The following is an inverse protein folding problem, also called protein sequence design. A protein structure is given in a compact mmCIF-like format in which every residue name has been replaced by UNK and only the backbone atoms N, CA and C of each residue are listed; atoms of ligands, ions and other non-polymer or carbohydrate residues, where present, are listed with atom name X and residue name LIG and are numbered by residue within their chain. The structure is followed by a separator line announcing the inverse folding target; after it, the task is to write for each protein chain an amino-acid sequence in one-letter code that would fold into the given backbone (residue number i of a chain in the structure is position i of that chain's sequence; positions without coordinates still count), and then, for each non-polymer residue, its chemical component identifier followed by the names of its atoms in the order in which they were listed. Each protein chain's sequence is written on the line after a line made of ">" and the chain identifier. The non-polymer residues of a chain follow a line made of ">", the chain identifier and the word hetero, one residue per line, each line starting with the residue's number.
data_IF_005517378898
#
_entry.id   IF_005517378898
#
_cell.length_a   1.000
_cell.length_b   1.000
_cell.length_c   1.000
_cell.angle_alpha   90.00
_cell.angle_beta   90.00
_cell.angle_gamma   90.00
#
_symmetry.space_group_name_H-M   'P 1'
#
loop_
_entity.id
_entity.type
_entity.pdbx_description
1 polymer ?
#
# COMPACT_ATOMS: atom_id res chain seq x y z
N UNK A 1 36.07 -62.31 36.32
CA UNK A 1 34.40 -61.61 35.61
C UNK A 1 34.28 -60.41 36.00
N UNK A 2 34.49 -59.04 34.87
CA UNK A 2 34.74 -58.38 34.69
C UNK A 2 33.45 -58.27 34.22
N UNK A 3 32.14 -57.23 34.23
CA UNK A 3 31.46 -56.93 33.25
C UNK A 3 31.37 -55.51 33.38
N UNK A 4 31.12 -55.67 32.39
CA UNK A 4 31.56 -53.98 31.33
C UNK A 4 29.72 -53.54 31.14
N UNK A 5 29.60 -52.38 31.49
CA UNK A 5 28.50 -51.50 31.02
C UNK A 5 28.19 -50.91 30.16
N UNK A 6 27.52 -50.96 29.11
CA UNK A 6 27.39 -50.16 27.97
C UNK A 6 26.96 -49.01 28.24
N UNK A 7 27.53 -47.63 27.82
CA UNK A 7 27.31 -46.36 27.90
C UNK A 7 26.37 -46.44 26.69
N UNK A 8 24.83 -45.73 27.07
CA UNK A 8 23.97 -45.15 25.75
C UNK A 8 24.89 -44.29 26.21
N UNK A 9 24.83 -43.61 24.23
CA UNK A 9 25.11 -42.04 24.10
C UNK A 9 23.51 -41.76 24.12
N UNK A 10 22.87 -41.03 24.54
CA UNK A 10 22.15 -40.06 24.09
C UNK A 10 22.40 -39.03 22.54
N UNK A 11 21.97 -39.07 21.42
CA UNK A 11 22.23 -38.30 20.65
C UNK A 11 21.02 -37.17 21.01
N UNK A 12 21.25 -35.50 20.67
CA UNK A 12 20.65 -34.65 21.13
C UNK A 12 20.14 -34.41 20.21
N UNK A 13 18.77 -34.99 19.75
CA UNK A 13 17.71 -34.13 19.21
C UNK A 13 17.97 -32.97 18.50
N UNK A 14 18.30 -32.29 17.39
CA UNK A 14 18.46 -31.12 16.97
C UNK A 14 17.18 -31.41 16.56
N UNK A 15 16.15 -30.78 17.13
CA UNK A 15 15.07 -29.93 16.58
C UNK A 15 15.03 -28.54 15.76
N UNK A 16 15.19 -29.22 14.19
CA UNK A 16 15.33 -28.31 13.54
C UNK A 16 14.44 -27.13 13.33
N UNK A 17 14.38 -26.41 13.96
CA UNK A 17 13.41 -24.98 14.23
C UNK A 17 12.73 -24.89 12.49
N UNK A 18 11.43 -25.22 11.92
CA UNK A 18 11.38 -25.25 10.60
C UNK A 18 11.60 -23.33 10.27
N UNK A 19 12.35 -23.78 9.36
CA UNK A 19 12.44 -22.30 8.53
C UNK A 19 11.14 -21.69 8.02
N UNK A 20 10.32 -21.17 9.00
CA UNK A 20 9.20 -20.65 8.60
C UNK A 20 9.85 -19.17 7.27
N UNK A 21 8.58 -19.00 6.45
CA UNK A 21 8.66 -18.34 5.15
C UNK A 21 8.65 -16.81 6.42
N UNK A 22 9.31 -15.95 6.64
CA UNK A 22 9.32 -14.60 7.51
C UNK A 22 9.50 -13.09 6.14
N UNK A 23 8.21 -12.91 6.47
CA UNK A 23 7.73 -11.70 6.18
C UNK A 23 8.42 -10.47 7.15
N UNK A 24 8.94 -9.07 6.22
CA UNK A 24 9.18 -7.92 7.03
C UNK A 24 8.47 -6.96 6.18
N UNK A 25 8.35 -6.23 7.41
CA UNK A 25 7.49 -4.97 6.97
C UNK A 25 7.90 -3.56 7.57
N UNK A 26 8.07 -3.10 6.22
CA UNK A 26 8.88 -1.76 5.67
C UNK A 26 7.69 -0.48 5.88
N UNK A 27 7.99 0.25 7.28
CA UNK A 27 7.42 1.85 7.34
C UNK A 27 8.07 2.89 7.00
N UNK A 28 7.78 3.84 6.25
CA UNK A 28 8.43 5.17 5.82
C UNK A 28 8.22 5.61 6.72
N UNK A 29 9.74 6.85 7.36
CA UNK A 29 8.79 7.73 8.28
C UNK A 29 8.91 9.53 8.05
N UNK A 30 8.24 10.09 7.22
CA UNK A 30 8.55 11.42 6.28
C UNK A 30 9.41 12.33 7.27
N UNK A 31 9.16 12.51 8.42
CA UNK A 31 9.64 13.10 9.72
C UNK A 31 11.03 13.13 10.10
N UNK A 32 10.95 11.93 10.33
CA UNK A 32 11.77 11.28 10.66
C UNK A 32 13.31 10.90 9.15
N UNK A 33 12.93 10.66 8.26
CA UNK A 33 13.97 10.44 7.08
C UNK A 33 14.22 9.31 7.45
N UNK A 34 13.43 8.20 7.75
CA UNK A 34 13.91 6.95 7.86
C UNK A 34 13.07 5.97 7.04
N UNK A 35 13.05 5.02 6.60
CA UNK A 35 12.56 3.32 6.83
C UNK A 35 13.17 2.75 8.08
N UNK A 36 11.90 2.14 9.02
CA UNK A 36 11.69 1.59 9.69
C UNK A 36 11.31 -0.04 9.18
N UNK A 37 12.50 -0.91 9.65
CA UNK A 37 11.91 -2.64 9.47
C UNK A 37 11.40 -3.33 10.56
N UNK A 38 10.49 -4.32 10.57
CA UNK A 38 9.94 -5.14 11.41
C UNK A 38 10.21 -6.98 10.47
N UNK A 39 10.92 -7.49 11.30
CA UNK A 39 10.30 -8.95 11.00
C UNK A 39 8.96 -9.29 11.90
N UNK A 40 8.18 -9.81 10.80
CA UNK A 40 6.45 -10.20 11.44
C UNK A 40 6.95 -11.90 11.54
N UNK A 41 5.92 -11.84 13.23
CA UNK A 41 6.00 -13.40 13.37
C UNK A 41 5.00 -13.99 12.55
N UNK A 42 4.65 -15.21 11.55
CA UNK A 42 3.92 -15.36 10.60
C UNK A 42 2.60 -16.07 11.73
N UNK A 43 2.96 -17.03 12.96
CA UNK A 43 2.16 -17.71 13.60
C UNK A 43 1.53 -16.34 14.64
N UNK A 44 1.63 -15.15 15.07
CA UNK A 44 1.66 -14.78 16.52
C UNK A 44 0.90 -13.16 16.17
N UNK A 45 1.48 -12.62 15.00
CA UNK A 45 1.72 -11.73 14.20
C UNK A 45 1.90 -10.43 15.04
N UNK A 46 3.30 -10.86 15.44
CA UNK A 46 4.29 -9.80 16.59
C UNK A 46 5.15 -9.49 15.37
N UNK A 47 5.56 -8.66 15.58
CA UNK A 47 6.20 -7.19 15.38
C UNK A 47 7.83 -7.21 16.27
N UNK A 48 9.03 -7.97 15.53
CA UNK A 48 10.43 -7.82 16.18
C UNK A 48 11.10 -6.27 15.48
N UNK A 49 11.14 -5.22 16.18
CA UNK A 49 11.70 -4.34 15.45
C UNK A 49 13.47 -4.85 15.04
N UNK A 50 13.54 -4.37 13.43
CA UNK A 50 15.13 -5.08 13.02
C UNK A 50 15.60 -3.60 12.83
N UNK A 51 15.55 -2.31 13.10
CA UNK A 51 16.24 -0.98 12.52
C UNK A 51 15.65 -0.28 11.56
N UNK A 52 16.37 1.03 11.74
CA UNK A 52 15.63 2.02 10.58
C UNK A 52 17.24 2.47 9.38
N UNK A 53 16.46 2.71 8.69
CA UNK A 53 17.66 2.83 7.69
C UNK A 53 17.27 4.46 7.12
N UNK A 54 18.34 5.20 7.23
CA UNK A 54 18.21 6.49 6.67
C UNK A 54 17.86 6.62 5.21
N UNK A 55 16.97 7.25 4.78
CA UNK A 55 16.54 7.33 3.06
C UNK A 55 16.58 8.89 2.95
N UNK A 56 16.11 10.04 3.68
CA UNK A 56 15.85 11.51 3.44
C UNK A 56 14.84 12.11 4.26
N UNK A 57 14.76 13.38 4.31
CA UNK A 57 13.28 13.83 4.70
C UNK A 57 11.98 13.79 3.70
N UNK A 58 11.21 13.52 4.13
CA UNK A 58 9.89 13.07 3.22
C UNK A 58 9.66 12.06 2.11
N UNK A 59 10.61 11.27 2.88
CA UNK A 59 10.52 9.41 2.51
C UNK A 59 9.04 9.39 2.74
N UNK A 60 8.21 8.90 1.37
CA UNK A 60 6.87 8.45 1.63
C UNK A 60 6.42 7.14 0.93
N UNK A 61 5.79 7.26 -0.13
CA UNK A 61 5.65 5.84 -0.59
C UNK A 61 6.68 4.87 -0.99
N UNK A 62 6.59 3.93 -0.75
CA UNK A 62 7.40 2.55 -0.99
C UNK A 62 7.09 1.56 -1.73
N UNK A 63 7.88 0.68 -2.57
CA UNK A 63 7.30 0.27 -3.52
C UNK A 63 7.96 -1.17 -3.60
N UNK A 64 7.57 -2.53 -3.63
CA UNK A 64 8.47 -3.50 -3.27
C UNK A 64 8.85 -4.41 -5.00
N UNK A 65 9.77 -5.01 -5.24
CA UNK A 65 9.85 -5.98 -6.75
C UNK A 65 8.29 -6.79 -6.21
N UNK A 66 8.15 -7.60 -7.54
CA UNK A 66 7.46 -8.68 -7.62
C UNK A 66 8.38 -9.61 -6.92
N UNK A 67 9.43 -9.90 -6.94
CA UNK A 67 10.13 -11.14 -6.32
C UNK A 67 10.82 -10.41 -4.97
N UNK A 68 10.36 -9.58 -4.44
CA UNK A 68 10.68 -9.34 -3.13
C UNK A 68 12.16 -8.61 -3.13
N UNK A 69 12.91 -8.71 -4.00
CA UNK A 69 14.58 -8.60 -3.69
C UNK A 69 15.03 -7.01 -4.25
N UNK A 70 14.02 -6.03 -4.31
CA UNK A 70 14.07 -4.76 -4.32
C UNK A 70 13.48 -3.74 -3.31
N UNK A 71 13.37 -3.04 -3.01
CA UNK A 71 12.14 -2.26 -2.39
C UNK A 71 12.70 -0.56 -2.85
N UNK A 72 11.82 0.37 -3.62
CA UNK A 72 11.76 1.54 -3.80
C UNK A 72 11.49 2.63 -2.73
N UNK A 73 11.63 3.69 -2.82
CA UNK A 73 10.89 4.58 -2.02
C UNK A 73 11.63 6.00 -2.54
N UNK A 74 10.43 7.12 -2.75
CA UNK A 74 10.27 8.29 -3.29
C UNK A 74 10.55 9.46 -2.36
N UNK A 75 11.72 9.67 -2.04
CA UNK A 75 11.35 11.63 -1.55
C UNK A 75 10.81 12.52 -2.20
N UNK A 76 10.00 13.18 -1.38
CA UNK A 76 8.31 13.93 -1.79
C UNK A 76 9.20 15.77 -1.62
N UNK A 77 10.65 15.80 -0.83
CA UNK A 77 10.70 17.14 -0.86
C UNK A 77 11.90 17.52 -1.85
N UNK A 78 11.96 18.49 -2.81
CA UNK A 78 13.16 18.65 -3.26
C UNK A 78 14.85 18.79 -2.47
N UNK A 79 15.45 17.93 -3.49
CA UNK A 79 16.00 17.49 -4.67
C UNK A 79 14.92 16.29 -4.78
N UNK A 80 13.71 16.05 -5.65
CA UNK A 80 13.24 15.16 -5.46
C UNK A 80 13.60 14.05 -6.33
N UNK A 81 13.58 12.93 -5.54
CA UNK A 81 14.38 11.60 -6.12
C UNK A 81 13.64 10.08 -6.13
N UNK A 82 13.95 8.79 -6.44
CA UNK A 82 13.65 7.43 -6.01
C UNK A 82 15.04 6.61 -5.23
N UNK A 83 15.19 6.51 -4.23
CA UNK A 83 16.18 5.52 -3.37
C UNK A 83 15.94 4.03 -4.39
N UNK A 84 16.56 3.71 -4.67
CA UNK A 84 16.42 1.98 -5.43
C UNK A 84 17.52 1.43 -3.60
N UNK A 85 16.83 0.70 -3.25
CA UNK A 85 17.47 -0.49 -2.19
C UNK A 85 17.54 -2.06 -2.62
N UNK A 86 18.60 -2.63 -2.61
CA UNK A 86 18.38 -4.33 -2.66
C UNK A 86 17.60 -4.73 -1.00
N UNK A 87 16.81 -5.61 -0.87
CA UNK A 87 16.81 -6.26 0.27
C UNK A 87 17.89 -7.31 0.65
N UNK A 88 18.53 -7.49 1.57
CA UNK A 88 19.72 -8.09 1.97
C UNK A 88 18.82 -9.30 3.08
N UNK A 89 20.05 -10.15 3.04
CA UNK A 89 19.60 -11.61 4.18
C UNK A 89 18.87 -11.76 5.21
N UNK A 90 19.24 -12.77 5.99
CA UNK A 90 17.93 -13.33 6.78
C UNK A 90 17.26 -12.20 7.93
N UNK A 91 17.82 -10.96 7.87
CA UNK A 91 16.58 -9.82 8.58
C UNK A 91 15.82 -8.59 7.30
N UNK A 92 16.16 -8.91 6.20
CA UNK A 92 15.44 -7.60 5.51
C UNK A 92 16.26 -6.53 5.24
N UNK A 93 17.70 -6.60 5.18
CA UNK A 93 18.19 -5.10 5.35
C UNK A 93 18.39 -4.54 3.97
N UNK A 94 17.92 -3.27 4.75
CA UNK A 94 18.17 -2.07 3.22
C UNK A 94 19.56 -1.42 2.41
N UNK A 95 20.56 -2.41 1.62
CA UNK A 95 21.40 -2.05 1.34
C UNK A 95 20.96 -0.79 -0.18
N UNK A 96 21.66 0.17 0.03
CA UNK A 96 21.42 1.30 -0.64
C UNK A 96 22.03 1.03 -2.58
N UNK A 97 21.29 1.00 -3.68
CA UNK A 97 21.77 0.48 -4.78
C UNK A 97 21.93 2.18 -5.13
N UNK A 98 21.39 2.85 -5.51
CA UNK A 98 21.03 4.10 -6.19
C UNK A 98 19.55 5.35 -5.25
N UNK A 99 20.69 6.67 -5.60
CA UNK A 99 19.46 7.53 -5.61
C UNK A 99 19.09 8.26 -7.02
N UNK A 100 17.87 8.10 -7.38
CA UNK A 100 17.87 8.84 -8.77
C UNK A 100 17.25 9.62 -9.08
N UNK A 101 17.53 10.96 -9.46
CA UNK A 101 16.61 12.07 -9.86
C UNK A 101 15.51 11.94 -10.28
N UNK A 102 14.24 12.11 -9.65
CA UNK A 102 13.07 12.35 -10.93
C UNK A 102 12.16 13.57 -11.13
N UNK A 103 11.03 14.35 -12.14
CA UNK A 103 10.94 15.45 -12.43
C UNK A 103 9.92 15.62 -12.04
N UNK A 104 9.48 14.89 -10.32
CA UNK A 104 7.90 15.54 -10.12
C UNK A 104 8.17 14.95 -8.63
N UNK A 105 7.44 15.15 -7.29
CA UNK A 105 6.89 15.03 -6.11
C UNK A 105 5.64 13.71 -6.48
N UNK A 106 6.09 12.48 -5.99
CA UNK A 106 5.44 11.16 -6.31
C UNK A 106 4.51 10.91 -5.04
N UNK A 107 3.20 10.69 -4.68
CA UNK A 107 2.74 10.48 -3.37
C UNK A 107 2.69 9.30 -3.36
N UNK A 108 2.44 8.79 -5.03
CA UNK A 108 2.52 6.86 -5.07
C UNK A 108 3.52 6.57 -5.80
N UNK A 109 3.98 5.46 -5.69
CA UNK A 109 5.29 5.08 -6.59
C UNK A 109 4.85 3.26 -6.75
N UNK A 110 4.57 2.60 -7.59
CA UNK A 110 4.60 0.66 -7.78
C UNK A 110 5.07 0.23 -8.43
N UNK A 111 5.67 -0.84 -8.64
CA UNK A 111 6.72 -1.73 -9.96
C UNK A 111 5.00 -2.05 -10.30
N UNK A 112 5.31 -2.26 -11.51
CA UNK A 112 4.40 -3.19 -12.71
C UNK A 112 5.00 -4.78 -12.49
N UNK A 113 4.29 -5.45 -12.52
CA UNK A 113 3.84 -7.32 -12.58
C UNK A 113 4.85 -7.94 -12.92
N UNK A 114 6.06 -7.28 -13.88
CA UNK A 114 7.19 -7.82 -14.48
C UNK A 114 8.64 -7.40 -13.46
N UNK A 115 8.45 -6.24 -12.64
CA UNK A 115 10.03 -5.78 -12.13
C UNK A 115 10.12 -4.73 -13.48
N UNK A 116 9.49 -4.52 -14.62
CA UNK A 116 10.68 -3.83 -15.70
C UNK A 116 10.61 -2.40 -15.54
N UNK A 117 9.15 -2.24 -14.85
CA UNK A 117 8.94 -0.30 -14.60
C UNK A 117 8.10 -0.03 -13.56
N UNK A 118 8.98 0.78 -13.00
CA UNK A 118 8.53 1.47 -11.56
C UNK A 118 7.64 2.89 -12.23
N UNK A 119 5.87 2.64 -11.87
CA UNK A 119 5.15 3.61 -12.16
C UNK A 119 5.01 4.40 -10.95
N UNK A 120 4.69 6.26 -11.61
CA UNK A 120 4.55 7.18 -10.20
C UNK A 120 3.43 8.10 -10.54
N UNK A 121 2.59 8.00 -9.95
CA UNK A 121 1.55 9.37 -10.14
C UNK A 121 2.23 10.80 -9.09
N UNK A 122 2.06 11.83 -9.88
CA UNK A 122 2.23 13.40 -9.27
C UNK A 122 1.05 13.73 -9.12
N UNK A 123 1.07 14.32 -7.55
CA UNK A 123 -0.26 14.95 -7.49
C UNK A 123 0.06 16.45 -7.58
N UNK A 124 1.25 16.95 -7.39
CA UNK A 124 1.50 18.23 -7.86
C UNK A 124 1.82 19.13 -9.05
N UNK A 125 2.11 17.83 -10.08
CA UNK A 125 2.89 17.85 -11.27
C UNK A 125 1.39 17.43 -12.53
N UNK A 126 0.45 16.59 -12.14
CA UNK A 126 -0.87 16.38 -12.98
C UNK A 126 -0.13 15.22 -14.09
N UNK A 127 0.73 14.45 -13.43
CA UNK A 127 1.07 13.20 -14.49
C UNK A 127 1.65 12.18 -13.55
N UNK A 128 1.20 10.71 -14.68
CA UNK A 128 1.56 9.86 -14.46
C UNK A 128 2.81 9.23 -15.20
N UNK A 129 3.97 8.69 -14.84
CA UNK A 129 5.09 8.19 -15.17
C UNK A 129 5.25 6.75 -15.65
N UNK A 130 5.72 6.16 -16.52
CA UNK A 130 6.84 4.55 -16.24
C UNK A 130 8.16 4.88 -16.60
N UNK A 131 9.22 4.77 -15.86
CA UNK A 131 10.25 4.98 -15.75
C UNK A 131 10.91 3.58 -15.40
N UNK A 132 11.96 3.04 -16.51
CA UNK A 132 12.92 1.87 -16.67
C UNK A 132 13.48 1.24 -15.75
N UNK A 133 13.23 0.37 -15.05
CA UNK A 133 14.00 -0.70 -13.98
C UNK A 133 15.41 -1.24 -14.95
N UNK A 134 16.50 -1.00 -13.99
CA UNK A 134 17.64 -1.63 -14.97
C UNK A 134 17.93 -3.07 -14.56
N UNK A 135 18.92 -3.99 -15.19
CA UNK A 135 19.29 -5.50 -14.45
C UNK A 135 19.70 -5.53 -13.19
N UNK A 136 19.66 -4.43 -12.87
CA UNK A 136 20.40 -4.48 -11.01
C UNK A 136 19.44 -4.02 -10.31
N UNK A 137 18.37 -3.77 -10.98
CA UNK A 137 16.79 -3.48 -10.34
C UNK A 137 16.98 -1.90 -9.88
N UNK A 138 17.49 -1.18 -10.46
CA UNK A 138 17.84 0.52 -10.28
C UNK A 138 16.58 1.26 -11.01
N UNK A 139 15.95 1.92 -10.62
CA UNK A 139 15.26 2.80 -11.68
C UNK A 139 15.97 3.86 -11.97
N UNK A 140 15.70 3.94 -13.60
CA UNK A 140 16.26 4.92 -14.26
C UNK A 140 15.87 6.15 -14.39
N UNK A 141 16.28 7.32 -15.00
CA UNK A 141 15.72 8.64 -14.96
C UNK A 141 14.69 8.63 -16.43
N UNK A 142 15.27 7.31 -17.29
CA UNK A 142 14.43 7.23 -18.35
C UNK A 142 13.26 7.05 -18.07
N UNK A 143 11.85 8.04 -18.89
CA UNK A 143 10.86 8.10 -19.01
C UNK A 143 10.11 7.11 -19.94
N UNK A 144 9.94 6.26 -19.89
CA UNK A 144 9.31 5.31 -21.12
C UNK A 144 7.74 5.43 -21.49
N UNK A 145 7.45 5.77 -20.35
CA UNK A 145 5.69 6.39 -20.81
C UNK A 145 5.14 7.78 -20.05
N UNK A 146 4.39 8.61 -20.23
CA UNK A 146 4.18 9.96 -19.33
C UNK A 146 2.97 10.37 -20.01
N UNK A 147 2.33 10.52 -19.19
CA UNK A 147 0.17 11.25 -19.67
C UNK A 147 0.22 12.11 -18.49
N UNK A 148 -0.37 13.22 -19.11
CA UNK A 148 -0.95 14.62 -18.65
C UNK A 148 -2.47 13.72 -17.96
N UNK A 149 -3.26 13.55 -16.28
CA UNK A 149 -3.28 13.35 -16.39
C UNK A 149 -4.85 14.05 -15.70
N UNK A 150 -4.92 15.37 -15.74
CA UNK A 150 -5.62 16.11 -14.93
C UNK A 150 -4.98 16.98 -13.84
N UNK A 151 -5.56 17.77 -12.91
CA UNK A 151 -5.59 18.20 -11.72
C UNK A 151 -5.09 17.23 -10.37
N UNK A 152 -4.31 17.02 -9.74
CA UNK A 152 -3.90 16.10 -8.76
C UNK A 152 -4.34 14.44 -8.75
N UNK A 153 -3.69 13.82 -9.52
CA UNK A 153 -2.66 12.57 -9.79
C UNK A 153 -2.75 12.15 -8.50
N UNK A 154 -3.01 10.60 -7.64
CA UNK A 154 -3.15 10.69 -6.19
C UNK A 154 -1.90 9.09 -6.45
N UNK A 155 -2.66 8.00 -7.42
CA UNK A 155 -2.32 6.80 -7.24
C UNK A 155 -2.13 6.07 -8.39
N UNK A 156 -1.38 5.33 -8.75
CA UNK A 156 -1.39 4.19 -10.17
C UNK A 156 -1.04 2.97 -9.57
N UNK A 157 -1.80 1.98 -10.28
CA UNK A 157 -2.15 0.83 -10.05
C UNK A 157 -2.34 -0.08 -11.50
N UNK A 158 -1.63 -1.29 -11.57
CA UNK A 158 -1.36 -2.52 -12.37
C UNK A 158 -2.51 -3.13 -12.06
N UNK A 159 -3.23 -3.18 -13.09
CA UNK A 159 -4.15 -5.01 -12.90
C UNK A 159 -3.37 -6.21 -13.09
N UNK A 160 -3.64 -7.30 -12.32
CA UNK A 160 -3.63 -8.65 -12.62
C UNK A 160 -2.59 -8.87 -13.84
N UNK A 161 -3.19 -8.59 -15.11
CA UNK A 161 -2.75 -9.38 -15.92
C UNK A 161 -1.72 -8.53 -16.66
N UNK A 162 -0.85 -7.19 -15.99
CA UNK A 162 0.16 -6.40 -16.16
C UNK A 162 0.03 -5.69 -17.64
N UNK A 163 -1.68 -5.16 -17.79
CA UNK A 163 -2.13 -4.66 -19.47
C UNK A 163 -2.74 -3.46 -19.11
N UNK A 164 -3.11 -3.05 -17.74
CA UNK A 164 -4.32 -2.25 -17.64
C UNK A 164 -3.75 -1.00 -16.49
N UNK A 165 -3.29 0.19 -16.94
CA UNK A 165 -3.01 1.38 -15.24
C UNK A 165 -4.29 1.76 -14.89
N UNK A 166 -4.85 2.06 -13.75
CA UNK A 166 -6.13 2.67 -13.53
C UNK A 166 -5.43 3.56 -12.50
N UNK A 167 -5.54 4.85 -12.35
CA UNK A 167 -5.15 6.19 -11.66
C UNK A 167 -6.57 6.98 -10.86
N UNK A 168 -6.24 6.86 -9.68
CA UNK A 168 -6.89 7.96 -8.98
C UNK A 168 -6.88 8.99 -8.88
N UNK A 169 -7.71 9.96 -9.60
CA UNK A 169 -7.19 11.76 -10.19
C UNK A 169 -8.28 12.61 -9.16
N UNK A 170 -7.80 12.60 -7.88
CA UNK A 170 -8.34 13.36 -6.78
C UNK A 170 -9.26 14.94 -7.26
N UNK A 171 -8.00 15.38 -8.10
CA UNK A 171 -8.77 17.10 -8.42
C UNK A 171 -9.46 17.35 -9.60
N UNK A 172 -10.02 15.94 -10.49
CA UNK A 172 -10.87 15.73 -11.78
C UNK A 172 -11.66 14.92 -11.24
N UNK A 173 -12.00 14.43 -9.76
CA UNK A 173 -13.01 13.20 -9.53
C UNK A 173 -12.98 12.05 -10.27
N UNK A 174 -12.22 11.60 -10.97
CA UNK A 174 -11.94 10.45 -11.70
C UNK A 174 -10.96 9.15 -11.52
N UNK A 175 -11.24 8.11 -12.29
CA UNK A 175 -10.95 6.96 -12.11
C UNK A 175 -10.03 7.27 -13.50
N UNK A 176 -8.55 6.95 -13.46
CA UNK A 176 -8.04 7.46 -15.57
C UNK A 176 -8.11 5.80 -15.10
N UNK A 177 -7.89 5.18 -16.92
CA UNK A 177 -7.98 4.48 -17.60
C UNK A 177 -7.29 4.00 -18.24
N UNK A 178 -5.66 3.11 -18.89
CA UNK A 178 -4.86 2.87 -19.50
C UNK A 178 -4.47 1.66 -20.13
N UNK A 179 -4.45 1.43 -21.06
CA UNK A 179 -3.72 0.43 -21.57
C UNK A 179 -2.02 0.78 -21.14
N UNK A 180 -1.13 -0.68 -20.55
CA UNK A 180 0.14 -0.87 -20.72
C UNK A 180 0.76 -1.55 -21.55
N UNK A 181 1.63 -1.12 -22.39
CA UNK A 181 2.36 -1.97 -23.16
C UNK A 181 3.64 -2.77 -22.56
N UNK A 182 4.29 -3.82 -22.30
CA UNK A 182 5.54 -4.37 -22.32
C UNK A 182 6.39 -3.03 -22.09
N UNK A 183 6.53 -2.36 -23.47
CA UNK A 183 7.67 -1.53 -23.49
C UNK A 183 7.84 -0.33 -22.53
N UNK A 184 6.55 -0.10 -21.58
CA UNK A 184 6.37 0.88 -20.99
C UNK A 184 5.40 1.96 -21.04
N UNK A 185 5.02 1.78 -22.69
CA UNK A 185 3.97 2.71 -22.50
C UNK A 185 3.10 3.08 -22.21
N UNK A 186 2.14 3.73 -21.77
CA UNK A 186 1.02 4.34 -21.40
C UNK A 186 0.37 4.85 -22.55
N UNK A 187 -1.15 4.46 -22.88
CA UNK A 187 -2.00 5.26 -23.93
C UNK A 187 -3.48 4.75 -23.32
N UNK A 188 -4.19 6.32 -23.26
CA UNK A 188 -5.53 5.93 -23.16
C UNK A 188 -6.29 4.61 -23.06
N UNK A 189 -7.31 4.08 -22.54
CA UNK A 189 -8.63 3.38 -22.93
C UNK A 189 -9.82 4.39 -23.52
N UNK A 190 -10.18 3.98 -24.74
CA UNK A 190 -11.52 4.84 -24.62
C UNK A 190 -11.47 6.48 -24.71
N UNK A 191 -12.01 6.79 -23.72
CA UNK A 191 -11.62 8.65 -23.26
C UNK A 191 -10.97 8.73 -22.32
N UNK A 192 -10.01 7.61 -21.50
CA UNK A 192 -9.50 7.28 -20.97
C UNK A 192 -9.35 7.94 -19.22
N UNK A 193 -10.68 7.72 -18.85
CA UNK A 193 -11.26 7.86 -17.89
C UNK A 193 -13.06 7.13 -17.40
N UNK A 194 -13.32 7.06 -16.27
CA UNK A 194 -14.72 7.15 -15.81
C UNK A 194 -14.79 8.13 -14.64
N UNK A 195 -15.87 8.79 -14.87
CA UNK A 195 -16.18 9.80 -13.76
C UNK A 195 -17.13 9.54 -12.62
N UNK A 196 -15.90 9.75 -11.81
CA UNK A 196 -16.47 10.00 -10.44
C UNK A 196 -17.54 10.81 -9.77
N UNK A 197 -17.93 10.78 -8.17
CA UNK A 197 -18.90 11.67 -7.91
C UNK A 197 -17.98 13.02 -7.18
N UNK A 198 -18.91 14.07 -8.20
CA UNK A 198 -18.01 15.31 -8.25
C UNK A 198 -17.81 15.71 -6.73
N UNK A 199 -16.48 16.74 -6.65
CA UNK A 199 -16.11 16.65 -5.04
C UNK A 199 -15.25 15.72 -4.24
N UNK A 200 -15.80 14.32 -4.87
CA UNK A 200 -14.97 13.04 -4.04
C UNK A 200 -13.82 12.90 -3.75
N UNK A 201 -12.92 13.18 -4.54
CA UNK A 201 -11.55 13.24 -4.83
C UNK A 201 -10.97 11.70 -4.96
N UNK A 202 -11.45 11.27 -6.49
CA UNK A 202 -10.72 9.95 -6.38
C UNK A 202 -9.39 9.33 -5.92
N UNK A 203 -8.32 8.75 -4.53
CA UNK A 203 -7.68 8.76 -4.43
C UNK A 203 -6.59 7.34 -4.65
N UNK A 204 -6.91 5.80 -3.62
CA UNK A 204 -6.25 5.02 -3.88
C UNK A 204 -7.49 4.24 -4.64
N UNK A 205 -7.10 3.12 -4.94
CA UNK A 205 -7.33 1.85 -5.59
C UNK A 205 -6.62 0.30 -5.45
N UNK A 206 -8.02 -0.61 -5.29
CA UNK A 206 -7.55 -2.04 -5.51
C UNK A 206 -8.14 -2.56 -6.35
N UNK A 207 -7.68 -3.55 -6.73
CA UNK A 207 -8.16 -4.74 -7.94
C UNK A 207 -8.66 -6.18 -7.20
N UNK A 208 -9.99 -6.42 -7.37
CA UNK A 208 -9.50 -8.00 -7.06
C UNK A 208 -9.40 -8.92 -7.41
N UNK A 209 -8.61 -9.97 -6.29
CA UNK A 209 -7.42 -11.26 -6.65
C UNK A 209 -7.88 -11.83 -8.43
N UNK A 210 -8.96 -11.47 -9.10
CA UNK A 210 -9.50 -12.72 -9.64
C UNK A 210 -9.43 -11.58 -10.99
N UNK A 211 -8.98 -10.06 -10.85
CA UNK A 211 -9.18 -9.28 -12.23
C UNK A 211 -10.56 -8.73 -12.59
N UNK A 212 -11.42 -8.99 -11.69
CA UNK A 212 -13.11 -8.87 -12.31
C UNK A 212 -13.33 -7.41 -11.94
N UNK A 213 -12.68 -6.50 -10.86
CA UNK A 213 -13.52 -5.88 -10.04
C UNK A 213 -12.19 -4.93 -9.38
N UNK A 214 -12.49 -3.42 -9.59
CA UNK A 214 -11.68 -2.94 -8.99
C UNK A 214 -12.71 -1.74 -7.99
N UNK A 215 -12.32 -1.58 -6.68
CA UNK A 215 -12.32 -0.85 -5.71
C UNK A 215 -11.89 1.05 -5.22
N UNK A 216 -12.37 1.67 -5.55
CA UNK A 216 -11.82 3.31 -5.40
C UNK A 216 -12.02 3.95 -4.49
N UNK A 217 -11.50 4.28 -3.43
CA UNK A 217 -11.48 4.95 -2.02
C UNK A 217 -11.57 6.65 -2.60
N UNK A 218 -12.21 7.11 -2.61
CA UNK A 218 -12.13 8.77 -2.32
C UNK A 218 -11.86 9.10 -1.34
N UNK A 219 -10.81 10.37 -1.30
CA UNK A 219 -10.56 11.26 -0.28
C UNK A 219 -11.42 12.09 0.56
N UNK A 220 -11.93 12.84 -0.10
CA UNK A 220 -13.21 13.93 0.62
C UNK A 220 -14.71 13.50 0.85
N UNK A 221 -14.71 12.58 0.22
CA UNK A 221 -16.46 11.59 0.46
C UNK A 221 -16.22 10.59 1.52
N UNK A 222 -14.98 9.72 1.04
CA UNK A 222 -14.57 8.93 1.40
C UNK A 222 -15.74 7.29 1.55
N UNK A 223 -16.23 7.56 0.26
CA UNK A 223 -17.42 6.54 -0.46
C UNK A 223 -15.86 5.97 -1.01
N UNK A 224 -16.80 4.56 -1.27
CA UNK A 224 -15.90 3.44 -1.95
C UNK A 224 -16.81 2.96 -3.08
N UNK A 225 -16.02 3.18 -4.05
CA UNK A 225 -16.86 2.57 -5.91
C UNK A 225 -16.20 2.55 -6.30
N UNK A 226 -17.14 0.54 -6.85
CA UNK A 226 -17.21 -0.33 -7.22
C UNK A 226 -17.28 -0.71 -8.82
N UNK A 227 -16.26 -0.95 -9.53
CA UNK A 227 -16.21 -0.75 -10.82
C UNK A 227 -16.09 -2.47 -10.94
N UNK A 228 -16.50 -2.73 -12.32
CA UNK A 228 -16.48 -4.02 -12.82
C UNK A 228 -15.84 -3.50 -14.26
N UNK A 229 -14.39 -4.72 -14.44
CA UNK A 229 -13.20 -4.56 -15.09
C UNK A 229 -13.79 -5.24 -16.16
N UNK A 230 -13.85 -4.63 -17.76
CA UNK A 230 -13.95 -5.87 -18.70
C UNK A 230 -12.12 -6.43 -19.29
N UNK A 231 -12.11 -7.39 -20.27
CA UNK A 231 -11.11 -7.59 -20.65
C UNK A 231 -10.21 -6.68 -21.59
N UNK A 232 -10.84 -5.86 -21.99
CA UNK A 232 -9.81 -4.81 -22.57
C UNK A 232 -9.20 -3.74 -21.53
N UNK A 233 -9.87 -3.47 -19.86
CA UNK A 233 -9.42 -2.76 -19.11
C UNK A 233 -10.48 -1.84 -18.76
N UNK A 234 -11.44 -1.54 -19.52
CA UNK A 234 -12.20 -0.68 -19.45
C UNK A 234 -13.07 -0.86 -18.09
N UNK A 235 -13.54 0.33 -17.50
CA UNK A 235 -14.63 0.49 -16.16
C UNK A 235 -15.68 0.66 -16.30
N UNK A 236 -16.46 -0.05 -15.76
CA UNK A 236 -18.19 0.05 -15.69
C UNK A 236 -18.64 0.17 -14.08
N UNK A 237 -18.85 1.00 -14.10
CA UNK A 237 -19.60 1.60 -12.67
C UNK A 237 -20.67 0.97 -12.31
N UNK A 238 -20.23 0.42 -11.12
CA UNK A 238 -21.56 -0.71 -10.47
C UNK A 238 -22.42 -0.23 -9.23
N UNK A 239 -21.54 0.52 -8.25
CA UNK A 239 -22.30 0.65 -7.03
C UNK A 239 -21.07 1.82 -5.65
N UNK A 240 -21.56 2.14 -4.81
CA UNK A 240 -20.86 2.98 -4.17
C UNK A 240 -21.52 2.71 -2.57
N UNK A 241 -20.45 2.54 -2.08
CA UNK A 241 -20.81 2.90 -0.23
C UNK A 241 -20.16 3.97 0.40
N UNK A 242 -21.16 4.83 1.36
CA UNK A 242 -20.22 5.97 1.72
C UNK A 242 -19.53 5.68 2.85
N UNK A 243 -18.82 6.97 3.57
CA UNK A 243 -18.09 6.34 4.65
C UNK A 243 -18.58 5.84 5.56
N UNK A 244 -18.50 4.47 6.15
CA UNK A 244 -19.00 3.85 7.15
C UNK A 244 -18.87 4.15 8.61
N UNK A 245 -18.26 5.23 9.14
CA UNK A 245 -17.72 6.45 10.32
C UNK A 245 -18.19 7.40 10.43
N UNK A 246 -18.95 8.50 8.66
CA UNK A 246 -18.95 9.79 9.21
C UNK A 246 -19.90 10.10 9.77
N UNK A 247 -21.12 9.37 10.02
CA UNK A 247 -22.13 9.55 10.75
C UNK A 247 -22.18 9.45 12.46
N UNK A 248 -21.13 8.36 12.63
CA UNK A 248 -20.84 7.78 13.95
C UNK A 248 -19.87 9.32 14.82
N UNK A 249 -19.06 9.57 13.97
CA UNK A 249 -17.94 10.52 14.35
C UNK A 249 -18.17 12.19 14.01
N UNK A 250 -19.57 12.64 13.39
CA UNK A 250 -20.05 13.64 12.72
C UNK A 250 -19.00 14.30 11.73
N UNK A 251 -18.27 13.38 10.93
CA UNK A 251 -17.70 13.92 9.89
C UNK A 251 -18.21 14.47 8.89
N UNK A 252 -17.70 16.41 8.48
CA UNK A 252 -18.46 16.77 7.32
C UNK A 252 -17.21 16.11 6.15
N UNK A 253 -17.69 16.73 4.97
CA UNK A 253 -17.38 16.30 3.70
C UNK A 253 -16.21 17.28 3.93
N UNK A 254 -15.14 16.41 2.97
CA UNK A 254 -13.71 16.57 3.07
C UNK A 254 -13.64 17.63 1.98
N UNK A 255 -12.34 18.37 2.01
CA UNK A 255 -11.57 19.64 1.04
C UNK A 255 -10.37 19.14 0.69
N UNK A 256 -10.04 19.54 -0.38
CA UNK A 256 -8.57 19.78 -0.59
C UNK A 256 -7.94 20.72 0.69
N UNK A 257 -6.32 20.01 0.78
CA UNK A 257 -5.96 20.42 2.00
C UNK A 257 -4.31 21.03 0.88
N UNK A 258 -4.21 22.28 0.93
CA UNK A 258 -3.21 23.23 0.37
C UNK A 258 -2.03 23.11 1.19
N UNK A 259 -0.80 23.64 0.64
CA UNK A 259 -0.05 24.13 2.03
C UNK A 259 -0.60 25.17 2.82
N UNK A 260 -0.51 25.06 4.04
CA UNK A 260 -1.46 26.34 5.32
C UNK A 260 -2.92 25.96 5.44
N UNK A 261 -2.72 24.33 5.00
CA UNK A 261 -4.17 24.49 5.24
C UNK A 261 -4.77 24.46 6.80
N UNK A 262 -5.48 25.12 7.21
CA UNK A 262 -6.72 25.07 8.59
C UNK A 262 -7.43 25.47 9.23
N UNK A 263 -8.10 24.10 9.00
CA UNK A 263 -9.95 24.26 9.24
C UNK A 263 -9.64 22.91 10.66
N UNK A 264 -10.73 23.84 11.63
CA UNK A 264 -11.07 22.91 13.15
C UNK A 264 -12.02 21.85 12.54
N UNK A 265 -12.80 21.81 11.54
CA UNK A 265 -13.56 21.16 11.36
C UNK A 265 -13.17 19.67 11.23
N UNK A 266 -14.20 18.59 12.00
CA UNK A 266 -14.06 17.50 11.50
C UNK A 266 -14.21 17.15 10.52
N UNK A 267 -13.54 16.48 9.42
CA UNK A 267 -13.33 15.99 7.87
C UNK A 267 -12.98 14.94 7.72
N UNK A 268 -13.92 14.22 6.58
CA UNK A 268 -13.43 12.87 6.07
C UNK A 268 -11.93 13.04 5.37
N UNK A 269 -11.44 12.12 5.53
CA UNK A 269 -10.17 12.34 5.13
C UNK A 269 -9.34 11.05 4.82
N UNK A 270 -10.41 10.07 4.43
CA UNK A 270 -10.20 8.86 3.79
C UNK A 270 -8.55 8.72 3.25
N UNK A 271 -8.19 7.48 3.19
CA UNK A 271 -6.84 7.57 2.79
C UNK A 271 -6.54 6.12 2.18
N UNK A 272 -6.02 4.93 2.99
CA UNK A 272 -5.44 3.76 1.96
C UNK A 272 -6.63 2.61 1.59
N UNK A 273 -6.74 1.97 0.95
CA UNK A 273 -7.67 1.28 0.70
C UNK A 273 -6.62 -0.53 0.83
N UNK A 274 -6.99 -1.49 0.92
CA UNK A 274 -6.37 -2.61 0.91
C UNK A 274 -7.54 -4.26 0.81
N UNK A 275 -7.09 -5.00 0.27
CA UNK A 275 -8.03 -6.15 0.23
C UNK A 275 -7.19 -7.34 0.40
N UNK A 276 -7.50 -8.58 0.69
CA UNK A 276 -6.71 -9.75 1.16
C UNK A 276 -6.58 -10.29 0.11
N UNK A 277 -5.61 -11.23 0.22
CA UNK A 277 -5.09 -11.80 -1.40
C UNK A 277 -5.83 -12.98 -1.36
N UNK A 278 -7.21 -13.49 -0.66
CA UNK A 278 -8.27 -14.52 -0.60
C UNK A 278 -9.48 -13.65 -1.68
N UNK A 279 -9.48 -12.14 -1.46
CA UNK A 279 -10.52 -11.37 -2.01
C UNK A 279 -11.29 -11.17 -1.30
N UNK A 280 -11.84 -12.35 0.26
CA UNK A 280 -12.73 -11.76 0.92
C UNK A 280 -13.09 -10.67 1.38
N UNK A 281 -11.84 -10.16 2.38
CA UNK A 281 -11.77 -9.09 3.10
C UNK A 281 -11.49 -7.92 2.08
N UNK A 282 -11.99 -6.17 2.14
CA UNK A 282 -11.76 -5.00 2.31
C UNK A 282 -11.80 -4.52 3.39
N UNK A 283 -10.20 -3.50 3.49
CA UNK A 283 -9.97 -2.41 4.77
C UNK A 283 -10.17 -1.20 3.99
N UNK A 284 -10.65 -0.04 4.66
CA UNK A 284 -10.51 1.06 4.43
C UNK A 284 -9.83 1.85 5.65
N UNK A 285 -8.78 3.16 5.47
CA UNK A 285 -8.53 3.71 6.16
C UNK A 285 -8.83 4.99 6.47
N UNK A 286 -9.50 5.98 7.33
CA UNK A 286 -9.93 7.63 7.59
C UNK A 286 -9.14 7.67 8.82
N UNK A 287 -8.63 9.12 8.48
CA UNK A 287 -7.27 9.96 8.98
C UNK A 287 -8.12 10.57 10.44
N UNK A 288 -8.90 11.48 9.98
CA UNK A 288 -9.71 12.22 11.20
C UNK A 288 -9.87 11.46 12.01
N UNK A 289 -10.89 10.78 12.51
CA UNK A 289 -11.67 9.69 12.98
C UNK A 289 -10.39 8.75 13.54
N UNK A 290 -9.12 8.28 13.26
CA UNK A 290 -8.47 7.18 13.51
C UNK A 290 -9.23 6.05 13.66
N UNK A 291 -9.68 5.76 11.94
CA UNK A 291 -9.83 4.44 12.35
C UNK A 291 -9.65 3.47 11.19
N UNK A 292 -9.96 2.01 10.61
CA UNK A 292 -10.22 1.53 10.12
C UNK A 292 -11.82 0.58 9.69
N UNK A 293 -12.03 0.72 8.57
CA UNK A 293 -13.45 -0.07 8.17
C UNK A 293 -13.26 -1.24 7.81
N UNK A 294 -13.87 -2.24 7.88
CA UNK A 294 -13.54 -3.42 6.95
C UNK A 294 -14.90 -4.08 6.72
N UNK A 295 -14.75 -4.67 5.30
CA UNK A 295 -15.73 -5.31 4.56
C UNK A 295 -15.55 -6.47 3.92
N UNK A 296 -16.71 -7.34 3.96
CA UNK A 296 -16.63 -8.62 2.86
C UNK A 296 -17.09 -8.31 1.74
N UNK A 297 -16.27 -8.78 1.22
CA UNK A 297 -16.56 -9.13 -0.24
C UNK A 297 -17.55 -10.27 -1.06
N UNK A 298 -18.49 -9.95 -1.59
CA UNK A 298 -19.07 -11.34 -2.13
C UNK A 298 -18.55 -11.81 -3.61
N UNK A 299 -18.36 -12.57 -3.28
CA UNK A 299 -17.13 -13.37 -4.47
C UNK A 299 -17.86 -13.22 -5.48
N UNK A 300 -19.31 -13.41 -5.90
CA UNK A 300 -20.06 -13.43 -7.39
C UNK A 300 -19.98 -12.13 -7.61
N UNK A 301 -20.41 -11.09 -7.09
CA UNK A 301 -20.79 -9.83 -7.22
C UNK A 301 -19.71 -8.49 -7.04
N UNK A 302 -18.77 -8.96 -6.22
CA UNK A 302 -18.17 -7.84 -5.69
C UNK A 302 -18.54 -7.06 -4.82
N UNK A 303 -19.72 -7.31 -4.87
CA UNK A 303 -20.45 -6.36 -3.32
C UNK A 303 -20.44 -6.21 -2.46
N UNK A 304 -20.09 -5.10 -1.54
CA UNK A 304 -19.30 -4.91 0.11
C UNK A 304 -20.50 -4.89 1.02
N UNK A 305 -20.14 -5.83 2.26
CA UNK A 305 -21.02 -5.57 3.51
C UNK A 305 -20.24 -5.38 4.58
N UNK A 306 -20.88 -4.19 5.62
CA UNK A 306 -19.81 -3.95 6.31
C UNK A 306 -19.51 -4.99 7.72
N UNK A 307 -18.66 -5.34 8.04
CA UNK A 307 -17.95 -5.88 9.26
C UNK A 307 -18.37 -5.44 10.18
N UNK A 308 -17.29 -4.02 10.50
CA UNK A 308 -17.16 -3.50 11.23
C UNK A 308 -16.18 -2.18 11.30
N UNK A 309 -15.94 -1.29 12.22
CA UNK A 309 -15.19 -0.20 12.41
C UNK A 309 -13.62 -0.15 13.63
N UNK A 310 -13.10 -0.20 13.62
CA UNK A 310 -12.25 -0.17 14.86
C UNK A 310 -11.01 1.14 14.58
N UNK A 311 -11.09 1.49 16.06
CA UNK A 311 -9.84 3.25 16.12
C UNK A 311 -8.68 2.03 15.78
N UNK A 312 -7.49 2.76 15.55
CA UNK A 312 -6.53 2.11 15.23
C UNK A 312 -5.30 3.79 15.80
N UNK A 313 -4.25 2.82 15.00
CA UNK A 313 -2.92 4.70 15.21
C UNK A 313 -3.72 5.88 14.65
N UNK A 314 -2.85 6.50 15.60
CA UNK A 314 -3.62 7.83 15.44
C UNK A 314 -2.86 8.16 13.85
N UNK A 315 -3.65 9.21 13.23
CA UNK A 315 -3.94 9.66 11.51
C UNK A 315 -3.64 8.64 10.47
N UNK A 316 -4.54 7.55 10.37
CA UNK A 316 -4.12 6.38 10.20
C UNK A 316 -3.45 6.38 8.38
N UNK A 317 -2.56 6.36 7.62
CA UNK A 317 -2.65 6.77 6.39
C UNK A 317 -2.46 5.76 5.54
N UNK A 318 -1.74 4.58 6.28
CA UNK A 318 -1.68 3.47 5.31
C UNK A 318 -1.59 1.84 6.30
N UNK A 319 -2.28 1.15 5.30
CA UNK A 319 -2.24 -0.36 6.13
C UNK A 319 -1.77 -0.67 4.82
N UNK A 320 -1.21 -2.32 5.85
CA UNK A 320 -0.75 -3.61 4.71
C UNK A 320 -1.11 -4.74 5.27
N UNK A 321 -1.71 -5.82 4.21
CA UNK A 321 -2.26 -7.22 4.61
C UNK A 321 -0.91 -7.42 4.30
N UNK A 322 -0.35 -8.82 5.41
CA UNK A 322 0.66 -9.72 4.57
C UNK A 322 -0.10 -10.92 3.47
N UNK A 323 1.27 -11.75 2.90
CA UNK A 323 0.49 -12.18 1.75
C UNK A 323 -0.35 -13.94 2.53
N UNK A 324 -0.81 -13.65 3.72
CA UNK A 324 -1.30 -15.04 3.86
C UNK A 324 -3.01 -14.65 4.24
N UNK A 325 -2.77 -13.15 4.59
CA UNK A 325 -4.34 -12.45 5.13
C UNK A 325 -4.39 -12.38 6.39
N UNK A 326 -3.56 -12.86 6.92
CA UNK A 326 -3.90 -13.17 8.17
C UNK A 326 -3.68 -11.87 9.19
N UNK A 327 -2.55 -11.15 8.66
CA UNK A 327 -2.29 -10.13 9.89
C UNK A 327 -2.36 -8.77 8.70
N UNK A 328 -3.21 -7.53 9.19
CA UNK A 328 -3.30 -6.31 8.59
C UNK A 328 -1.94 -5.40 9.52
N UNK A 329 -1.13 -4.88 9.23
CA UNK A 329 -0.51 -3.48 9.74
C UNK A 329 -0.84 -2.37 9.54
N UNK A 330 -0.80 -1.17 10.55
CA UNK A 330 -1.53 -0.01 10.09
C UNK A 330 -0.57 0.86 11.21
N UNK A 331 -0.41 2.04 10.10
CA UNK A 331 0.70 3.13 10.19
C UNK A 331 0.00 4.51 10.91
N UNK A 332 0.10 5.37 11.37
CA UNK A 332 -0.57 6.02 11.55
C UNK A 332 0.58 7.44 11.84
N UNK A 333 0.58 8.76 11.13
CA UNK A 333 1.22 10.08 11.03
C UNK A 333 1.44 10.47 12.50
N UNK A 334 0.36 10.41 13.13
CA UNK A 334 1.03 10.84 14.62
C UNK A 334 1.26 10.07 15.61
N UNK A 335 1.39 8.22 15.42
CA UNK A 335 1.44 7.68 16.34
C UNK A 335 2.99 7.54 16.44
N UNK A 336 3.25 6.95 17.60
CA UNK A 336 4.16 6.28 17.53
C UNK A 336 5.15 5.10 17.84
N UNK A 337 3.94 4.54 17.19
CA UNK A 337 3.92 2.92 17.48
C UNK A 337 3.48 2.74 16.19
N UNK A 338 3.56 1.36 15.23
CA UNK A 338 2.57 1.03 14.20
C UNK A 338 1.94 -0.40 15.09
N UNK A 339 0.65 -0.74 14.65
CA UNK A 339 -0.12 -2.02 15.02
C UNK A 339 -0.18 -3.32 14.69
N UNK A 340 -0.12 -4.03 14.91
CA UNK A 340 -0.15 -5.49 13.99
C UNK A 340 -1.95 -6.19 14.34
N UNK A 341 -2.69 -6.27 13.60
CA UNK A 341 -4.09 -6.98 14.12
C UNK A 341 -4.05 -8.03 13.14
N UNK A 342 -4.75 -9.31 13.76
CA UNK A 342 -5.06 -10.35 13.20
C UNK A 342 -6.17 -10.08 12.47
N UNK A 343 -6.64 -10.77 11.41
CA UNK A 343 -7.61 -11.18 10.74
C UNK A 343 -8.13 -12.29 11.19
N UNK A 344 -9.42 -12.12 11.85
CA UNK A 344 -10.26 -13.06 11.92
C UNK A 344 -10.66 -14.26 10.15
N UNK A 345 -10.32 -14.93 10.33
CA UNK A 345 -10.50 -15.72 9.18
C UNK A 345 -11.66 -15.89 8.02
N UNK A 346 -12.81 -15.92 9.44
CA UNK A 346 -14.26 -16.24 8.77
C UNK A 346 -15.06 -14.41 9.07
N UNK A 347 -15.12 -14.17 9.78
CA UNK A 347 -15.78 -12.84 10.18
C UNK A 347 -15.01 -11.18 9.23
N UNK A 348 -13.60 -11.47 9.16
CA UNK A 348 -12.80 -10.52 8.59
C UNK A 348 -12.88 -9.17 9.88
N UNK A 349 -13.03 -9.44 11.05
CA UNK A 349 -13.01 -9.15 12.02
C UNK A 349 -11.51 -8.50 12.21
N UNK A 350 -11.20 -7.36 12.84
CA UNK A 350 -9.55 -6.98 13.39
C UNK A 350 -9.58 -7.13 14.98
N UNK A 351 -8.52 -7.87 15.17
CA UNK A 351 -7.83 -7.85 16.35
C UNK A 351 -6.59 -7.64 16.93
N UNK A 352 -6.44 -6.33 17.87
CA UNK A 352 -5.13 -6.00 17.43
C UNK A 352 -4.14 -6.80 18.20
N UNK A 353 -3.19 -7.41 17.97
CA UNK A 353 -2.37 -8.59 18.60
C UNK A 353 -0.93 -8.04 19.20
N UNK A 354 -0.03 -7.33 18.41
CA UNK A 354 1.05 -6.50 18.99
C UNK A 354 1.38 -4.78 18.26
N UNK A 355 2.33 -4.58 18.89
CA UNK A 355 2.59 -3.23 18.33
C UNK A 355 4.17 -2.79 18.63
N UNK A 356 4.94 -2.23 17.82
CA UNK A 356 5.95 -1.89 17.78
C UNK A 356 6.60 -0.60 17.56
N UNK A 357 7.78 0.02 17.88
CA UNK A 357 7.92 1.78 17.87
C UNK A 357 8.24 1.79 16.91
N UNK A 358 7.94 3.17 16.10
CA UNK A 358 8.52 3.82 14.73
C UNK A 358 8.87 4.88 14.82
N UNK A 359 9.48 5.54 13.43
CA UNK A 359 10.15 7.23 13.57
C UNK A 359 8.51 8.10 13.05
N UNK A 360 8.90 9.08 13.45
CA UNK A 360 8.10 10.44 13.21
C UNK A 360 7.89 10.34 11.91
N UNK A 361 6.10 10.35 11.79
CA UNK A 361 5.30 10.36 10.40
C UNK A 361 5.56 9.43 9.66
N UNK A 362 5.43 8.14 10.30
CA UNK A 362 4.99 6.82 9.69
C UNK A 362 3.73 7.35 9.04
N UNK A 363 4.45 7.12 7.41
CA UNK A 363 2.97 7.03 6.27
C UNK A 363 2.42 6.26 5.10
N UNK A 364 3.41 5.39 5.31
CA UNK A 364 3.07 4.04 4.61
C UNK A 364 3.83 2.78 4.88
N UNK A 365 3.18 1.79 4.56
CA UNK A 365 3.36 0.68 5.15
C UNK A 365 3.76 -0.25 3.35
N UNK A 366 5.05 -1.16 4.00
CA UNK A 366 5.36 -2.43 3.00
C UNK A 366 5.58 -3.62 3.28
N UNK A 367 5.03 -4.77 2.80
CA UNK A 367 5.41 -6.14 3.29
C UNK A 367 6.05 -6.76 2.11
N UNK A 368 7.08 -7.31 2.44
CA UNK A 368 7.64 -8.54 1.67
C UNK A 368 7.73 -9.81 2.15
N UNK A 369 7.16 -10.97 1.63
CA UNK A 369 7.09 -12.17 2.22
C UNK A 369 8.61 -12.55 1.65
N UNK A 370 8.98 -14.06 1.92
CA UNK A 370 10.28 -14.61 2.01
C UNK A 370 10.38 -15.96 1.63
#
# INVERSE_FOLDING_TARGET
>A
MIRSKPALALLPLLCSSPLWATSYVYVSNADSGTVSRYQLNDATGSLQWRGDTPAGKKIMPLAASPDGKRLYGALRSPPYAIISWRVTGQHGDLQRLAVTPVEASFPWITTDKSGRYLLAASYDSDIVTSNRIDARGVVTPQVTGRVKTGPHAHSVITDVSNHSLYVGNLGADRVLEYSFADNGVITPLGKGFVQGEKNSGARHSVISPDNRFLYNLTEMSGTITQFRRAADGSLTELKRWPNAVAGKYGLQHGEQRPAGYSDPTPRIWAADIKITPDGRFLYVTERTSSTVSGYRVDPASGELTLIGNWRVEKQPRSIGIDASGKWLIASGEKSAVIGSYAIDPVSGELKRVAEAPVGKGANWVTLIAR
#
